data_IF_252005854333
#
_entry.id   IF_252005854333
#
_cell.length_a   1.000
_cell.length_b   1.000
_cell.length_c   1.000
_cell.angle_alpha   90.00
_cell.angle_beta   90.00
_cell.angle_gamma   90.00
#
_symmetry.space_group_name_H-M   'P 1'
#
loop_
_entity.id
_entity.type
_entity.pdbx_description
1 polymer ?
#
# COMPACT_ATOMS: atom_id res chain seq x y z
N UNK A 1 -0.10 10.73 2.19
CA UNK A 1 -0.91 11.32 3.44
C UNK A 1 -2.54 11.28 2.67
N UNK A 2 -4.00 11.59 3.37
CA UNK A 2 -4.98 11.36 2.42
C UNK A 2 -4.88 12.89 1.42
N UNK A 3 -4.25 13.96 1.34
CA UNK A 3 -3.86 15.18 0.46
C UNK A 3 -3.18 14.24 -0.55
N UNK A 4 -2.66 13.36 -0.45
CA UNK A 4 -2.46 12.62 -2.34
C UNK A 4 -3.06 11.65 -3.16
N UNK A 5 -4.11 11.34 -2.45
CA UNK A 5 -5.09 10.08 -3.01
C UNK A 5 -5.58 11.01 -4.48
N UNK A 6 -5.82 12.64 -4.14
CA UNK A 6 -6.12 12.67 -5.76
C UNK A 6 -4.72 13.33 -6.66
N UNK A 7 -3.93 12.94 -6.17
CA UNK A 7 -2.68 13.26 -6.84
C UNK A 7 -2.26 12.11 -8.00
N UNK A 8 -2.45 10.84 -7.58
CA UNK A 8 -1.44 9.52 -7.92
C UNK A 8 -0.17 9.34 -7.58
N UNK A 9 1.00 9.99 -7.00
CA UNK A 9 1.91 9.45 -5.91
C UNK A 9 1.90 8.82 -5.87
N UNK A 10 2.44 7.40 -6.14
CA UNK A 10 2.94 6.34 -5.62
C UNK A 10 3.99 6.73 -4.75
N UNK A 11 4.25 6.03 -3.84
CA UNK A 11 5.58 5.46 -2.92
C UNK A 11 5.96 4.28 -3.04
N UNK A 12 6.77 4.28 -3.53
CA UNK A 12 8.27 3.13 -2.76
C UNK A 12 8.64 2.95 -1.63
N UNK A 13 8.77 1.42 -1.08
CA UNK A 13 9.18 1.41 -0.06
C UNK A 13 9.09 -0.05 0.37
N UNK A 14 9.32 -0.84 1.28
CA UNK A 14 9.57 -1.93 2.38
C UNK A 14 8.65 -2.44 2.62
N UNK A 15 7.78 -3.37 2.30
CA UNK A 15 6.87 -4.25 3.08
C UNK A 15 7.02 -4.51 4.05
N UNK A 16 6.28 -4.11 5.63
CA UNK A 16 6.54 -5.00 6.62
C UNK A 16 5.63 -5.88 6.61
N UNK A 17 4.42 -5.44 7.35
CA UNK A 17 3.22 -6.29 7.10
C UNK A 17 2.06 -6.23 6.20
N UNK A 18 1.90 -7.34 5.87
CA UNK A 18 0.76 -7.31 5.12
C UNK A 18 -0.52 -7.43 5.64
N UNK A 19 -1.58 -6.27 5.71
CA UNK A 19 -2.68 -6.27 6.33
C UNK A 19 -3.74 -6.71 5.95
N UNK A 20 -4.30 -7.10 4.40
CA UNK A 20 -5.17 -7.84 4.13
C UNK A 20 -4.74 -9.14 3.41
N UNK A 21 -6.03 -10.49 4.23
CA UNK A 21 -5.85 -11.61 3.55
C UNK A 21 -6.58 -12.08 2.74
N UNK A 22 -7.32 -11.51 1.81
CA UNK A 22 -7.98 -11.90 1.31
C UNK A 22 -7.24 -12.21 -0.18
N UNK A 23 -7.51 -13.55 -0.87
CA UNK A 23 -6.47 -13.67 -1.78
C UNK A 23 -6.98 -12.64 -3.24
N UNK A 24 -8.47 -12.23 -3.12
CA UNK A 24 -8.65 -11.12 -4.59
C UNK A 24 -8.71 -10.16 -3.54
N UNK A 25 -7.82 -9.09 -4.60
CA UNK A 25 -7.87 -7.28 -4.34
C UNK A 25 -7.92 -6.31 -5.31
N UNK A 26 -9.54 -6.47 -5.46
CA UNK A 26 -9.46 -5.48 -6.46
C UNK A 26 -9.24 -3.74 -6.48
N UNK A 27 -9.01 -3.63 -4.92
CA UNK A 27 -8.58 -2.44 -4.82
C UNK A 27 -7.14 -2.28 -4.81
N UNK A 28 -6.02 -3.02 -4.68
CA UNK A 28 -5.04 -3.71 -3.89
C UNK A 28 -4.51 -4.22 -2.70
N UNK A 29 -3.45 -4.60 -2.31
CA UNK A 29 -3.29 -5.24 -1.16
C UNK A 29 -2.92 -3.85 -0.06
N UNK A 30 -3.46 -3.95 1.35
CA UNK A 30 -3.40 -2.83 2.11
C UNK A 30 -2.06 -3.54 2.61
N UNK A 31 -1.33 -2.75 3.05
CA UNK A 31 0.31 -3.06 3.88
C UNK A 31 0.76 -1.84 4.91
N UNK A 32 1.72 -2.38 5.43
CA UNK A 32 2.22 -1.19 6.35
C UNK A 32 3.69 -1.59 5.88
N UNK A 33 4.46 -0.18 5.66
CA UNK A 33 5.58 -0.60 5.52
C UNK A 33 6.40 -0.41 6.43
N UNK A 34 8.13 -0.84 6.34
CA UNK A 34 9.05 -0.88 7.30
C UNK A 34 8.65 0.93 8.41
N UNK A 35 8.58 1.71 7.75
CA UNK A 35 8.27 3.40 8.14
C UNK A 35 7.14 3.51 9.16
N UNK A 36 6.56 2.90 9.44
CA UNK A 36 5.46 2.64 9.68
C UNK A 36 4.01 2.86 9.00
N UNK A 37 4.22 3.64 7.64
CA UNK A 37 3.19 3.90 7.32
C UNK A 37 2.67 2.89 6.38
N UNK A 38 1.06 3.08 6.54
CA UNK A 38 0.06 2.13 5.69
C UNK A 38 -1.01 2.93 4.91
N UNK A 39 -0.94 1.98 3.76
CA UNK A 39 -0.96 2.47 2.38
C UNK A 39 -1.63 0.58 1.53
N UNK A 40 -1.71 1.07 0.08
CA UNK A 40 -2.19 0.40 -0.57
C UNK A 40 -0.89 0.02 -2.06
N UNK A 41 -0.82 -1.60 -1.99
CA UNK A 41 0.27 -1.64 -2.80
C UNK A 41 -0.55 -1.93 -4.52
N UNK A 42 -0.16 -0.96 -5.34
CA UNK A 42 -0.23 -0.53 -6.76
C UNK A 42 0.52 -1.71 -7.54
N UNK A 43 1.98 -1.74 -7.41
CA UNK A 43 2.80 -2.82 -8.32
C UNK A 43 3.65 -3.68 -7.40
N UNK A 44 4.38 -4.66 -7.66
CA UNK A 44 5.09 -5.26 -6.88
C UNK A 44 6.61 -5.91 -7.56
N UNK A 45 8.13 -5.66 -7.55
CA UNK A 45 9.12 -5.68 -8.57
C UNK A 45 9.31 -7.12 -8.42
#
# INVERSE_FOLDING_TARGET
>A
LKEDQSSGYITEGTVRDILTKSPKHPHGIKVRLVGGEVGRVKEIY
#
